data_IF_512110839503
#
_entry.id   IF_512110839503
#
_cell.length_a   1.000
_cell.length_b   1.000
_cell.length_c   1.000
_cell.angle_alpha   90.00
_cell.angle_beta   90.00
_cell.angle_gamma   90.00
#
_symmetry.space_group_name_H-M   'P 1'
#
loop_
_entity.id
_entity.type
_entity.pdbx_description
1 polymer ?
#
# COMPACT_ATOMS: atom_id res chain seq x y z
N UNK A 1 -16.81 3.15 17.11
CA UNK A 1 -15.68 2.01 16.80
C UNK A 1 -16.29 0.70 17.85
N UNK A 2 -16.92 -0.30 17.33
CA UNK A 2 -16.40 -1.87 18.24
C UNK A 2 -15.47 -1.87 18.84
N UNK A 3 -15.17 -1.93 20.39
CA UNK A 3 -13.99 -2.01 20.81
C UNK A 3 -13.75 -3.77 20.43
N UNK A 4 -12.64 -3.91 20.01
CA UNK A 4 -11.93 -5.75 19.52
C UNK A 4 -11.85 -6.33 21.35
N UNK A 5 -13.06 -7.24 20.96
CA UNK A 5 -13.15 -7.65 22.43
C UNK A 5 -11.97 -8.26 22.99
N UNK A 6 -11.21 -9.20 21.90
CA UNK A 6 -10.33 -10.15 22.02
C UNK A 6 -9.09 -9.20 21.15
N UNK A 7 -8.09 -9.48 21.13
CA UNK A 7 -6.98 -9.09 20.35
C UNK A 7 -6.24 -10.26 20.55
N UNK A 8 -5.86 -11.07 19.41
CA UNK A 8 -4.54 -12.25 19.50
C UNK A 8 -3.82 -11.87 18.51
N UNK A 9 -2.16 -11.74 19.67
CA UNK A 9 -0.86 -11.51 18.94
C UNK A 9 0.06 -13.03 18.41
N UNK A 10 0.15 -13.26 18.01
CA UNK A 10 0.88 -14.79 17.26
C UNK A 10 2.50 -14.02 16.79
N UNK A 11 3.41 -14.78 16.79
CA UNK A 11 4.81 -14.45 16.80
C UNK A 11 5.11 -16.14 16.26
N UNK A 12 6.07 -16.06 14.70
CA UNK A 12 6.52 -17.64 14.82
C UNK A 12 8.41 -16.89 14.75
N UNK A 13 9.20 -18.08 15.65
CA UNK A 13 10.39 -18.13 15.09
C UNK A 13 11.00 -19.14 13.94
N UNK A 14 12.00 -18.97 12.59
CA UNK A 14 12.26 -19.86 11.99
C UNK A 14 13.59 -19.99 11.49
N UNK A 15 13.71 -21.10 11.69
CA UNK A 15 15.46 -21.63 11.04
C UNK A 15 15.12 -21.60 9.55
N UNK A 16 16.15 -20.90 9.33
CA UNK A 16 16.96 -21.63 7.70
C UNK A 16 17.27 -22.91 7.06
N UNK A 17 16.54 -23.21 6.67
CA UNK A 17 16.81 -25.20 5.92
C UNK A 17 17.93 -24.93 4.92
N UNK A 18 19.06 -25.52 4.46
CA UNK A 18 19.26 -25.61 3.01
C UNK A 18 18.73 -26.03 2.43
N UNK A 19 18.40 -25.88 1.19
CA UNK A 19 17.39 -26.86 0.77
C UNK A 19 18.45 -27.36 -0.86
N UNK A 20 18.63 -28.77 -0.76
CA UNK A 20 19.69 -29.39 -1.87
C UNK A 20 18.66 -29.44 -2.71
N UNK A 21 19.75 -29.28 -3.97
CA UNK A 21 18.82 -29.39 -5.18
C UNK A 21 20.52 -29.69 -6.04
N UNK A 22 19.64 -30.38 -7.52
CA UNK A 22 20.69 -30.58 -8.63
C UNK A 22 20.96 -28.79 -9.53
N UNK A 23 21.67 -28.50 -9.60
CA UNK A 23 21.69 -27.17 -9.93
C UNK A 23 21.48 -27.56 -11.79
N UNK A 24 20.45 -26.79 -12.51
CA UNK A 24 20.23 -27.32 -13.78
C UNK A 24 21.26 -27.28 -14.99
N UNK A 25 21.93 -26.81 -15.21
CA UNK A 25 23.34 -26.69 -15.65
C UNK A 25 24.53 -25.74 -15.15
N UNK A 26 25.67 -25.71 -15.21
CA UNK A 26 26.85 -24.78 -14.96
C UNK A 26 26.83 -23.68 -16.27
N UNK A 27 26.02 -24.05 -17.61
CA UNK A 27 26.09 -23.01 -18.75
C UNK A 27 24.90 -22.24 -18.51
N UNK A 28 24.22 -22.46 -18.08
CA UNK A 28 22.93 -21.65 -17.97
C UNK A 28 22.48 -20.61 -17.07
N UNK A 29 22.04 -19.74 -16.96
CA UNK A 29 21.57 -19.05 -15.59
C UNK A 29 20.35 -19.62 -15.47
N UNK A 30 20.07 -20.19 -13.53
CA UNK A 30 18.78 -20.32 -12.97
C UNK A 30 18.56 -19.79 -12.18
N UNK A 31 17.89 -19.82 -11.72
CA UNK A 31 17.56 -19.52 -10.24
C UNK A 31 17.37 -20.44 -9.19
N UNK A 32 17.76 -20.81 -8.06
CA UNK A 32 17.48 -22.04 -7.12
C UNK A 32 17.68 -21.64 -6.08
N UNK A 33 16.73 -22.06 -4.92
CA UNK A 33 15.95 -21.95 -3.89
C UNK A 33 17.02 -22.91 -2.91
N UNK A 34 17.97 -21.42 -2.29
CA UNK A 34 19.16 -21.82 -1.61
C UNK A 34 18.58 -22.48 -0.11
N UNK A 35 17.55 -21.71 0.84
CA UNK A 35 17.43 -22.02 1.51
C UNK A 35 15.97 -21.68 2.25
N UNK A 36 15.16 -22.16 3.04
CA UNK A 36 13.80 -22.35 3.16
C UNK A 36 13.97 -22.27 4.81
N UNK A 37 12.54 -21.21 5.15
CA UNK A 37 12.27 -21.09 6.15
C UNK A 37 11.75 -22.17 6.56
N UNK A 38 11.88 -22.61 8.03
CA UNK A 38 10.96 -23.95 8.81
C UNK A 38 10.64 -23.41 10.13
N UNK A 39 9.41 -23.20 10.64
CA UNK A 39 8.97 -22.50 11.63
C UNK A 39 9.56 -23.45 12.90
N UNK A 40 10.17 -22.89 14.12
CA UNK A 40 10.26 -24.29 15.02
C UNK A 40 9.53 -23.83 16.25
N UNK A 41 9.30 -22.19 16.56
CA UNK A 41 8.40 -22.31 17.59
C UNK A 41 7.35 -20.86 17.20
N UNK A 42 6.48 -20.60 18.30
CA UNK A 42 5.63 -19.83 18.24
C UNK A 42 5.41 -19.10 19.73
N UNK A 43 5.12 -17.97 19.78
CA UNK A 43 4.21 -17.47 21.12
C UNK A 43 2.87 -17.03 20.54
N UNK A 44 2.12 -17.24 21.02
CA UNK A 44 0.65 -17.04 21.05
C UNK A 44 -0.25 -15.94 22.43
N UNK A 45 -0.27 -14.83 22.14
CA UNK A 45 -1.08 -14.17 23.71
C UNK A 45 -2.48 -13.66 22.85
N UNK A 46 -3.57 -14.05 23.90
CA UNK A 46 -4.33 -13.04 23.78
C UNK A 46 -4.77 -12.54 25.26
N UNK A 47 -5.15 -10.97 24.49
CA UNK A 47 -6.14 -9.86 25.62
C UNK A 47 -7.06 -9.83 25.44
N UNK A 48 -7.69 -9.35 26.73
CA UNK A 48 -9.28 -8.84 26.30
C UNK A 48 -9.38 -7.38 26.18
N UNK A 49 -10.76 -6.52 25.96
CA UNK A 49 -10.97 -4.91 25.63
C UNK A 49 -10.29 -3.88 26.56
N UNK A 50 -9.27 -5.08 27.90
CA UNK A 50 -8.92 -4.05 28.81
C UNK A 50 -7.22 -3.60 28.61
N UNK A 51 -6.93 -4.72 27.76
CA UNK A 51 -5.62 -5.49 27.57
C UNK A 51 -4.90 -6.28 28.46
N UNK A 52 -5.74 -6.43 29.42
CA UNK A 52 -5.61 -7.94 30.29
C UNK A 52 -4.73 -9.18 29.88
N UNK A 53 -4.36 -9.70 29.93
CA UNK A 53 -3.56 -11.27 29.42
C UNK A 53 -4.90 -12.39 29.90
N UNK A 54 -5.58 -12.80 28.79
CA UNK A 54 -6.22 -13.75 29.51
C UNK A 54 -5.74 -15.17 28.62
N UNK A 55 -4.77 -15.33 27.50
CA UNK A 55 -4.18 -16.41 27.36
C UNK A 55 -2.70 -16.16 26.99
N UNK A 56 -1.86 -17.23 27.41
CA UNK A 56 -0.33 -17.02 26.69
C UNK A 56 0.23 -18.52 26.57
N UNK A 57 0.57 -19.20 24.99
CA UNK A 57 1.38 -20.35 25.01
C UNK A 57 1.97 -20.03 24.50
N UNK A 58 3.15 -21.37 24.76
CA UNK A 58 4.60 -20.53 24.06
C UNK A 58 4.81 -22.48 23.63
N UNK A 59 5.36 -22.44 22.03
CA UNK A 59 5.70 -24.05 21.84
C UNK A 59 6.85 -23.65 21.15
N UNK A 60 8.29 -25.08 21.21
CA UNK A 60 9.05 -25.26 20.88
C UNK A 60 8.60 -26.70 20.09
N UNK A 61 9.31 -26.91 18.92
CA UNK A 61 8.99 -28.42 18.29
C UNK A 61 8.88 -28.59 16.38
N UNK A 62 9.34 -29.70 16.38
CA UNK A 62 9.25 -29.47 14.50
C UNK A 62 8.05 -29.48 13.87
N UNK A 63 6.83 -29.74 15.16
CA UNK A 63 5.26 -29.32 14.37
C UNK A 63 5.14 -28.03 14.86
N UNK A 64 5.95 -26.97 14.85
CA UNK A 64 5.69 -25.80 15.57
C UNK A 64 4.05 -25.40 14.53
N UNK A 65 3.96 -24.91 13.12
CA UNK A 65 2.47 -24.53 12.93
C UNK A 65 1.58 -25.51 12.52
N UNK A 66 1.92 -26.99 12.84
CA UNK A 66 0.36 -27.88 12.90
C UNK A 66 0.19 -27.85 14.45
N UNK A 67 0.96 -27.24 15.31
CA UNK A 67 0.29 -26.94 17.46
C UNK A 67 0.06 -25.71 17.13
N UNK A 68 0.53 -24.82 16.50
CA UNK A 68 -0.43 -23.36 16.28
C UNK A 68 -1.78 -23.44 16.24
N UNK A 69 -1.97 -24.03 14.78
CA UNK A 69 -3.47 -24.03 14.35
C UNK A 69 -4.45 -24.57 15.51
N UNK A 70 -3.75 -26.23 15.88
CA UNK A 70 -4.08 -26.60 17.15
C UNK A 70 -4.67 -25.81 17.97
N UNK A 71 -3.42 -25.07 18.91
CA UNK A 71 -3.59 -23.66 19.98
C UNK A 71 -4.43 -22.83 19.34
N UNK A 72 -4.72 -22.46 18.32
CA UNK A 72 -5.88 -21.55 17.74
C UNK A 72 -6.85 -21.51 17.83
N UNK A 73 -7.10 -22.93 17.31
CA UNK A 73 -8.00 -23.68 17.13
C UNK A 73 -8.81 -23.44 18.57
N UNK A 74 -8.53 -24.18 19.73
CA UNK A 74 -8.55 -24.29 21.05
C UNK A 74 -8.80 -22.69 21.68
N UNK A 75 -8.02 -21.73 21.60
CA UNK A 75 -8.47 -20.43 21.89
C UNK A 75 -9.75 -20.14 21.22
N UNK A 76 -10.05 -20.26 19.82
CA UNK A 76 -11.00 -19.48 19.37
C UNK A 76 -12.17 -20.35 20.33
N UNK A 77 -12.36 -21.52 20.00
CA UNK A 77 -13.45 -22.06 20.92
C UNK A 77 -13.40 -21.68 21.81
N UNK A 78 -12.97 -21.15 22.98
CA UNK A 78 -13.19 -20.69 24.10
C UNK A 78 -13.47 -19.26 24.09
N UNK A 79 -12.96 -18.69 23.51
CA UNK A 79 -13.49 -17.30 23.07
C UNK A 79 -14.90 -17.05 22.37
N UNK A 80 -15.04 -18.07 21.40
CA UNK A 80 -16.80 -17.87 21.00
C UNK A 80 -17.77 -18.43 22.24
N UNK A 81 -17.44 -19.57 22.66
CA UNK A 81 -18.33 -19.89 23.93
C UNK A 81 -18.71 -18.30 25.04
N UNK A 82 -17.76 -17.45 24.91
CA UNK A 82 -17.80 -15.78 26.10
C UNK A 82 -18.81 -14.96 25.42
N UNK A 83 -18.72 -15.41 23.73
CA UNK A 83 -19.65 -14.46 23.01
C UNK A 83 -21.13 -14.86 22.73
N UNK A 84 -21.52 -16.34 23.34
CA UNK A 84 -22.83 -16.56 23.56
C UNK A 84 -23.88 -15.81 24.33
N UNK A 85 -22.76 -15.46 25.83
CA UNK A 85 -23.66 -14.88 26.94
C UNK A 85 -24.31 -13.43 26.67
N UNK A 86 -25.60 -13.32 26.30
CA UNK A 86 -26.25 -12.03 25.72
C UNK A 86 -25.92 -11.66 27.12
N UNK A 87 -25.69 -10.34 27.32
CA UNK A 87 -25.65 -9.22 28.46
C UNK A 87 -26.88 -8.51 28.72
N UNK A 88 -27.25 -8.23 29.75
CA UNK A 88 -28.49 -7.39 30.04
C UNK A 88 -27.86 -6.14 30.01
N UNK A 89 -28.45 -5.09 29.77
CA UNK A 89 -28.13 -3.67 29.25
C UNK A 89 -28.84 -3.07 31.12
N UNK A 90 -26.87 -2.65 31.79
CA UNK A 90 -26.92 -2.02 32.83
C UNK A 90 -26.69 -0.94 33.00
N UNK A 91 -27.81 0.34 33.44
CA UNK A 91 -27.84 1.77 33.12
C UNK A 91 -26.40 2.34 34.63
N UNK A 92 -25.64 2.83 34.63
CA UNK A 92 -24.80 3.73 35.14
C UNK A 92 -25.20 4.23 36.72
N UNK A 93 -24.68 4.04 38.05
CA UNK A 93 -25.46 4.48 39.03
C UNK A 93 -25.93 5.71 39.12
N UNK A 94 -24.81 6.88 38.00
CA UNK A 94 -25.21 8.29 37.98
C UNK A 94 -25.45 8.98 36.65
N UNK A 95 -26.09 8.11 35.92
CA UNK A 95 -26.24 8.73 34.25
C UNK A 95 -25.53 10.30 33.86
N UNK A 96 -24.61 9.59 33.63
CA UNK A 96 -23.44 11.05 33.77
C UNK A 96 -22.80 11.19 32.20
N UNK A 97 -23.75 10.77 31.34
CA UNK A 97 -23.95 11.00 30.06
C UNK A 97 -24.40 12.04 29.78
N UNK A 98 -23.74 13.22 28.84
CA UNK A 98 -24.19 14.31 28.13
C UNK A 98 -25.06 13.92 27.10
N UNK A 99 -26.67 14.43 27.34
CA UNK A 99 -27.47 14.01 26.35
C UNK A 99 -27.48 15.27 25.10
N UNK A 100 -26.38 15.80 25.12
CA UNK A 100 -26.04 16.27 23.94
C UNK A 100 -25.39 15.81 22.95
N UNK A 101 -24.56 15.54 23.43
CA UNK A 101 -23.16 14.29 22.90
C UNK A 101 -23.66 13.27 22.69
N UNK A 102 -22.83 13.13 21.18
CA UNK A 102 -22.68 11.49 21.05
C UNK A 102 -21.55 11.43 21.25
N UNK A 103 -21.27 9.85 22.47
CA UNK A 103 -20.15 9.39 22.68
C UNK A 103 -19.06 9.19 21.75
N UNK A 104 -19.47 8.35 20.28
CA UNK A 104 -18.64 7.57 19.72
C UNK A 104 -18.50 8.87 18.51
N UNK A 105 -18.93 9.74 18.40
CA UNK A 105 -18.60 10.67 17.09
C UNK A 105 -17.92 12.14 17.86
N UNK A 106 -18.58 12.54 19.09
CA UNK A 106 -18.04 13.87 19.86
C UNK A 106 -18.69 14.84 19.17
N UNK A 107 -20.09 15.13 18.39
CA UNK A 107 -20.35 15.37 18.00
C UNK A 107 -22.01 15.91 18.27
N UNK A 108 -22.65 17.14 18.39
CA UNK A 108 -23.63 17.09 19.19
C UNK A 108 -24.83 16.67 18.29
N UNK A 109 -25.72 16.33 18.85
CA UNK A 109 -27.26 15.79 18.15
C UNK A 109 -27.79 17.13 17.82
N UNK A 110 -28.42 16.66 16.33
CA UNK A 110 -28.95 17.78 15.37
C UNK A 110 -30.53 17.67 15.84
N UNK A 111 -31.43 18.42 16.16
CA UNK A 111 -32.97 18.17 15.73
C UNK A 111 -33.38 17.09 15.32
N UNK A 112 -34.66 16.16 15.15
CA UNK A 112 -34.77 14.91 14.69
C UNK A 112 -33.64 13.98 14.76
N UNK A 113 -32.47 13.81 14.68
CA UNK A 113 -31.85 12.87 15.00
C UNK A 113 -32.26 11.51 16.24
N UNK A 114 -32.20 10.28 15.60
CA UNK A 114 -32.39 9.27 16.51
C UNK A 114 -31.37 8.80 17.68
N UNK A 115 -31.60 9.02 19.15
CA UNK A 115 -30.61 8.73 20.10
C UNK A 115 -30.60 7.39 20.72
N UNK A 116 -29.81 6.58 20.45
CA UNK A 116 -29.52 5.11 20.88
C UNK A 116 -28.60 4.94 21.86
N UNK A 117 -28.61 3.83 22.95
CA UNK A 117 -27.81 3.47 24.09
C UNK A 117 -26.63 2.95 23.64
N UNK A 118 -25.52 3.77 23.32
CA UNK A 118 -24.25 2.66 23.33
C UNK A 118 -23.68 1.99 24.58
N UNK A 119 -23.37 0.58 24.72
CA UNK A 119 -23.30 -0.26 25.53
C UNK A 119 -22.37 -1.17 25.42
N UNK A 120 -21.26 -1.43 26.35
CA UNK A 120 -20.45 -2.16 26.90
C UNK A 120 -21.32 -3.58 25.90
N UNK A 121 -20.92 -4.50 25.39
CA UNK A 121 -21.24 -5.75 25.01
C UNK A 121 -20.35 -6.99 25.56
N UNK A 122 -19.80 -6.66 27.04
CA UNK A 122 -18.81 -7.42 27.66
C UNK A 122 -18.57 -6.58 29.03
N UNK A 123 -18.24 -7.30 30.14
CA UNK A 123 -18.55 -7.35 31.37
C UNK A 123 -19.46 -7.51 32.59
N UNK A 124 -20.67 -6.25 32.07
CA UNK A 124 -21.57 -6.14 33.21
C UNK A 124 -22.59 -5.06 32.01
N UNK A 125 -22.63 -5.23 31.18
CA UNK A 125 -23.24 -4.92 30.16
C UNK A 125 -23.55 -2.78 30.50
N UNK A 126 -22.51 -2.14 30.90
CA UNK A 126 -22.73 -0.91 31.06
C UNK A 126 -22.93 0.05 30.07
N UNK A 127 -23.69 0.99 29.93
CA UNK A 127 -23.96 1.84 28.87
C UNK A 127 -23.21 2.97 29.28
N UNK A 128 -22.41 3.16 27.84
CA UNK A 128 -20.97 3.74 27.63
C UNK A 128 -21.77 5.43 27.65
N UNK A 129 -22.75 5.28 26.72
CA UNK A 129 -23.37 6.89 26.18
C UNK A 129 -24.24 6.41 25.16
N UNK A 130 -24.68 7.93 24.69
CA UNK A 130 -25.71 7.98 23.36
C UNK A 130 -24.95 8.36 22.58
N UNK A 131 -25.38 7.22 21.45
CA UNK A 131 -25.01 7.15 20.13
C UNK A 131 -26.08 7.99 19.19
N UNK A 132 -25.38 8.40 17.72
CA UNK A 132 -26.04 8.52 16.53
C UNK A 132 -26.79 7.21 15.71
N UNK A 133 -27.81 7.15 15.80
CA UNK A 133 -28.15 5.73 14.58
C UNK A 133 -27.46 6.59 13.47
N UNK A 134 -26.88 4.90 13.27
CA UNK A 134 -26.25 4.87 11.89
C UNK A 134 -27.85 4.16 10.75
N UNK A 135 -28.46 4.93 10.29
CA UNK A 135 -29.38 3.46 9.72
C UNK A 135 -28.80 2.67 8.95
N UNK A 136 -27.73 3.20 7.78
CA UNK A 136 -27.43 2.13 6.82
C UNK A 136 -27.10 0.75 7.03
N UNK A 137 -25.96 0.87 8.27
CA UNK A 137 -25.40 -0.06 9.04
C UNK A 137 -25.70 -1.17 9.71
N UNK A 138 -27.25 -0.53 10.46
CA UNK A 138 -28.31 -1.00 11.47
C UNK A 138 -29.03 -1.57 10.68
N UNK A 139 -29.49 -0.81 9.62
CA UNK A 139 -30.48 -1.85 8.93
C UNK A 139 -30.05 -2.99 8.27
N UNK A 140 -29.04 -2.91 7.95
CA UNK A 140 -28.41 -4.26 7.44
C UNK A 140 -28.20 -5.14 7.88
N UNK A 141 -27.16 -4.91 8.99
CA UNK A 141 -27.06 -5.85 10.03
C UNK A 141 -28.36 -6.74 10.87
N UNK A 142 -29.18 -5.71 10.82
CA UNK A 142 -31.07 -6.49 11.40
C UNK A 142 -31.79 -7.28 10.11
N UNK A 143 -31.24 -7.00 9.01
CA UNK A 143 -31.61 -8.01 8.07
C UNK A 143 -30.96 -8.70 7.88
N UNK A 144 -29.75 -9.06 7.87
CA UNK A 144 -28.38 -10.51 7.96
C UNK A 144 -28.97 -11.18 8.96
N UNK A 145 -29.19 -10.27 10.65
CA UNK A 145 -29.36 -10.59 11.67
C UNK A 145 -30.69 -11.85 11.84
N UNK A 146 -32.13 -11.31 11.26
CA UNK A 146 -33.57 -11.77 11.13
C UNK A 146 -33.44 -12.80 10.19
N UNK A 147 -32.51 -12.75 8.50
CA UNK A 147 -32.41 -13.61 7.61
C UNK A 147 -32.11 -14.87 7.95
N UNK A 148 -31.05 -14.54 8.69
CA UNK A 148 -30.25 -15.95 9.08
C UNK A 148 -30.70 -16.49 10.14
N UNK A 149 -31.64 -15.82 11.11
CA UNK A 149 -32.33 -16.14 12.71
C UNK A 149 -31.71 -16.06 13.38
N UNK A 150 -30.67 -15.62 13.61
CA UNK A 150 -29.33 -15.35 14.49
C UNK A 150 -30.10 -14.79 15.82
N UNK A 151 -30.00 -15.84 17.10
CA UNK A 151 -30.69 -15.40 18.67
C UNK A 151 -29.44 -14.55 19.05
N UNK A 152 -28.11 -14.51 18.94
CA UNK A 152 -27.30 -14.05 19.49
C UNK A 152 -26.21 -13.34 19.03
N UNK A 153 -24.93 -12.26 19.31
CA UNK A 153 -24.27 -11.88 18.36
C UNK A 153 -23.06 -12.62 18.31
N UNK A 154 -22.91 -14.05 18.38
CA UNK A 154 -21.97 -14.87 18.32
C UNK A 154 -22.60 -15.13 16.71
N UNK A 155 -23.87 -16.13 16.79
CA UNK A 155 -23.81 -16.27 15.17
C UNK A 155 -24.21 -15.29 14.03
N UNK A 156 -24.16 -13.99 14.43
CA UNK A 156 -24.12 -12.98 13.41
C UNK A 156 -22.55 -13.12 13.10
N UNK A 157 -21.72 -13.02 14.06
CA UNK A 157 -20.23 -12.93 13.91
C UNK A 157 -19.91 -14.07 12.87
N UNK A 158 -19.82 -15.50 13.49
CA UNK A 158 -19.76 -16.43 12.55
C UNK A 158 -20.53 -16.30 11.10
N UNK A 159 -21.60 -15.43 10.75
CA UNK A 159 -22.19 -15.80 9.22
C UNK A 159 -20.65 -14.41 8.91
N UNK A 160 -20.59 -13.63 9.91
CA UNK A 160 -19.71 -12.56 8.83
C UNK A 160 -18.25 -12.90 8.63
N UNK A 161 -17.95 -14.15 9.64
CA UNK A 161 -16.67 -14.46 9.57
C UNK A 161 -16.48 -15.20 8.23
N UNK A 162 -17.41 -16.32 8.28
CA UNK A 162 -17.62 -17.19 7.02
C UNK A 162 -17.89 -16.62 6.01
N UNK A 163 -18.73 -15.53 5.69
CA UNK A 163 -18.60 -14.54 4.40
C UNK A 163 -17.69 -14.29 3.79
N UNK A 164 -16.49 -13.51 4.78
CA UNK A 164 -15.66 -13.02 4.64
C UNK A 164 -14.23 -13.98 4.03
N UNK A 165 -14.12 -15.22 4.50
CA UNK A 165 -13.21 -16.51 4.06
C UNK A 165 -13.78 -16.53 3.36
N UNK A 166 -15.07 -17.33 3.07
CA UNK A 166 -15.82 -18.23 1.94
C UNK A 166 -15.48 -16.87 0.45
N UNK A 167 -15.60 -15.43 0.42
CA UNK A 167 -15.76 -14.30 -0.31
C UNK A 167 -14.46 -14.40 -1.32
N UNK A 168 -13.34 -14.48 -0.35
CA UNK A 168 -12.00 -14.30 -0.56
C UNK A 168 -11.71 -15.64 -0.75
N UNK A 169 -12.01 -17.05 -0.41
CA UNK A 169 -11.79 -18.16 -1.11
C UNK A 169 -12.23 -18.46 -2.71
N UNK A 170 -13.17 -17.71 -3.05
CA UNK A 170 -14.31 -17.12 -4.15
C UNK A 170 -13.29 -16.46 -5.10
N UNK A 171 -13.04 -15.55 -4.76
CA UNK A 171 -11.96 -14.70 -5.48
C UNK A 171 -10.53 -15.43 -5.62
N UNK A 172 -10.24 -15.73 -4.93
CA UNK A 172 -8.78 -16.27 -5.07
C UNK A 172 -8.58 -17.57 -6.27
N UNK A 173 -10.03 -18.23 -5.83
CA UNK A 173 -10.07 -19.78 -6.83
C UNK A 173 -10.01 -19.26 -8.29
N UNK A 174 -11.23 -17.79 -8.40
CA UNK A 174 -11.44 -17.39 -9.58
C UNK A 174 -9.97 -16.85 -10.09
N UNK A 175 -9.17 -16.11 -9.29
CA UNK A 175 -7.95 -15.52 -9.72
C UNK A 175 -6.74 -16.83 -10.04
N UNK A 176 -6.79 -17.91 -9.41
CA UNK A 176 -5.91 -19.15 -9.63
C UNK A 176 -5.85 -19.63 -11.12
N UNK A 177 -7.89 -19.81 -11.54
CA UNK A 177 -8.40 -20.30 -12.56
C UNK A 177 -7.76 -19.46 -14.17
N UNK A 178 -7.93 -17.94 -13.33
CA UNK A 178 -7.85 -16.72 -14.37
C UNK A 178 -5.87 -17.07 -15.07
N UNK A 179 -5.48 -17.10 -13.43
CA UNK A 179 -3.78 -17.25 -13.92
C UNK A 179 -2.97 -18.44 -14.33
N UNK A 180 -3.83 -19.83 -14.45
CA UNK A 180 -3.66 -21.15 -14.63
C UNK A 180 -4.24 -20.62 -16.45
N UNK A 181 -4.97 -19.81 -16.81
CA UNK A 181 -5.86 -19.87 -18.25
C UNK A 181 -4.58 -18.85 -19.09
N UNK A 182 -4.14 -17.81 -18.54
CA UNK A 182 -3.30 -16.81 -19.22
C UNK A 182 -2.12 -16.87 -19.12
N UNK A 183 -1.24 -17.46 -18.04
CA UNK A 183 0.19 -17.59 -17.92
C UNK A 183 0.71 -19.27 -17.49
N UNK A 184 -0.36 -20.10 -17.26
CA UNK A 184 0.28 -21.29 -17.26
C UNK A 184 0.58 -21.27 -15.55
N UNK A 185 0.49 -20.76 -14.71
CA UNK A 185 1.30 -20.67 -13.52
C UNK A 185 0.27 -20.34 -12.27
N UNK A 186 0.59 -21.29 -11.28
CA UNK A 186 -0.32 -21.54 -10.03
C UNK A 186 0.07 -20.17 -9.28
N UNK A 187 -0.65 -19.23 -8.98
CA UNK A 187 -0.69 -18.18 -7.92
C UNK A 187 -0.11 -18.95 -6.41
N UNK A 188 -0.78 -19.75 -6.37
CA UNK A 188 -0.30 -20.33 -4.85
C UNK A 188 1.14 -20.74 -4.62
N UNK A 189 1.67 -20.93 -5.54
CA UNK A 189 3.55 -20.48 -5.73
C UNK A 189 3.93 -19.79 -5.51
N UNK A 190 3.45 -18.17 -5.48
CA UNK A 190 3.75 -16.70 -5.37
C UNK A 190 3.36 -16.60 -4.02
N UNK A 191 4.42 -16.13 -3.50
CA UNK A 191 4.25 -14.88 -1.62
C UNK A 191 3.41 -13.73 -2.46
N UNK A 192 3.54 -13.22 -3.62
CA UNK A 192 3.38 -11.55 -3.83
C UNK A 192 2.40 -12.17 -5.56
N UNK A 193 1.50 -10.95 -5.79
CA UNK A 193 1.02 -11.05 -6.99
C UNK A 193 2.15 -10.48 -8.15
N UNK A 194 2.82 -9.73 -7.62
CA UNK A 194 3.94 -9.23 -8.24
C UNK A 194 5.00 -10.30 -8.89
N UNK A 195 5.62 -11.01 -7.97
CA UNK A 195 6.87 -12.35 -8.26
C UNK A 195 5.77 -13.41 -8.95
N UNK A 196 4.47 -13.50 -9.30
CA UNK A 196 3.92 -13.85 -10.56
C UNK A 196 3.91 -13.32 -11.35
N UNK A 197 3.64 -12.19 -11.69
CA UNK A 197 3.61 -11.49 -12.32
C UNK A 197 4.78 -11.38 -13.28
N UNK A 198 6.07 -11.42 -12.62
CA UNK A 198 7.34 -11.35 -13.34
C UNK A 198 7.59 -12.75 -13.53
N UNK A 199 7.31 -13.83 -12.99
CA UNK A 199 7.67 -14.91 -13.70
C UNK A 199 6.97 -15.08 -14.62
N UNK A 200 5.73 -14.56 -15.44
CA UNK A 200 4.60 -14.97 -16.57
C UNK A 200 5.33 -13.81 -17.09
N UNK A 201 5.93 -12.99 -16.75
CA UNK A 201 6.31 -11.74 -17.88
C UNK A 201 7.78 -12.58 -19.14
N UNK A 202 8.48 -13.28 -17.85
CA UNK A 202 9.90 -13.66 -18.18
C UNK A 202 9.33 -15.28 -19.11
N UNK A 203 8.57 -15.79 -18.49
CA UNK A 203 8.26 -17.37 -19.07
C UNK A 203 7.53 -16.89 -20.51
N UNK A 204 6.70 -15.69 -20.88
CA UNK A 204 5.99 -14.95 -22.04
C UNK A 204 7.20 -15.08 -22.88
N UNK A 205 8.46 -13.40 -22.20
CA UNK A 205 8.66 -13.24 -23.32
C UNK A 205 9.72 -14.03 -23.48
N UNK A 206 10.62 -14.91 -23.11
CA UNK A 206 11.59 -15.67 -22.97
C UNK A 206 12.90 -14.99 -23.02
N UNK A 207 12.44 -13.66 -22.55
CA UNK A 207 13.75 -13.21 -22.36
C UNK A 207 15.30 -13.48 -21.34
N UNK A 208 16.22 -13.49 -21.35
CA UNK A 208 16.70 -13.48 -20.49
C UNK A 208 17.73 -12.13 -20.08
N UNK A 209 17.47 -11.88 -18.58
CA UNK A 209 18.09 -11.28 -18.05
C UNK A 209 19.69 -11.00 -17.65
N UNK A 210 19.86 -10.78 -18.00
CA UNK A 210 22.12 -11.03 -17.21
C UNK A 210 21.85 -9.42 -16.06
N UNK A 211 22.49 -10.48 -14.71
CA UNK A 211 23.00 -9.90 -14.08
C UNK A 211 24.11 -8.48 -13.59
N UNK A 212 24.04 -7.63 -12.97
CA UNK A 212 25.02 -6.81 -13.15
C UNK A 212 26.04 -7.84 -12.41
N UNK A 213 27.62 -7.94 -12.35
CA UNK A 213 28.49 -8.45 -11.98
C UNK A 213 29.32 -7.45 -11.05
N UNK A 214 29.63 -6.30 -10.76
CA UNK A 214 29.82 -5.19 -9.84
C UNK A 214 29.01 -4.65 -9.26
N UNK A 215 28.98 -4.81 -7.78
CA UNK A 215 27.81 -3.87 -7.07
C UNK A 215 28.44 -2.59 -7.01
N UNK A 216 28.98 -2.01 -7.61
CA UNK A 216 29.68 -0.21 -8.22
C UNK A 216 28.98 0.15 -9.25
N UNK A 217 28.38 -0.95 -10.09
CA UNK A 217 27.24 -0.58 -11.36
C UNK A 217 26.23 -0.81 -10.69
N UNK A 218 25.87 -1.18 -9.40
CA UNK A 218 24.24 -1.82 -9.41
C UNK A 218 24.31 -0.47 -8.35
N UNK A 219 25.39 -0.17 -7.53
CA UNK A 219 24.95 1.22 -6.72
C UNK A 219 24.71 2.56 -7.60
N UNK A 220 25.39 2.70 -8.74
CA UNK A 220 25.25 3.66 -9.77
C UNK A 220 23.92 3.47 -10.20
N UNK A 221 23.49 2.44 -10.72
CA UNK A 221 21.70 2.65 -11.09
C UNK A 221 20.81 2.62 -10.31
N UNK A 222 21.14 1.80 -8.70
CA UNK A 222 20.15 2.26 -7.85
C UNK A 222 20.04 3.85 -7.45
N UNK A 223 21.10 4.60 -7.29
CA UNK A 223 21.63 6.06 -7.00
C UNK A 223 20.57 7.08 -7.84
N UNK A 224 20.51 6.63 -9.32
CA UNK A 224 19.79 7.11 -10.48
C UNK A 224 18.42 6.76 -10.92
N UNK A 225 17.80 5.80 -10.17
CA UNK A 225 16.45 5.59 -10.09
C UNK A 225 15.59 6.71 -9.48
N UNK A 226 14.32 7.11 -10.39
CA UNK A 226 13.62 8.21 -9.91
C UNK A 226 11.95 7.10 -9.78
N UNK A 227 11.09 7.81 -9.56
CA UNK A 227 9.86 7.67 -9.67
C UNK A 227 8.96 8.46 -10.56
N UNK A 228 7.50 8.61 -10.27
CA UNK A 228 7.01 9.09 -10.57
C UNK A 228 7.15 10.86 -10.49
N UNK A 229 7.13 11.40 -11.70
CA UNK A 229 7.07 13.04 -11.15
C UNK A 229 6.07 13.76 -10.56
N UNK A 230 5.64 14.28 -9.55
CA UNK A 230 4.51 14.76 -9.21
C UNK A 230 5.06 16.43 -9.27
N UNK A 231 4.27 17.28 -9.77
CA UNK A 231 4.37 18.54 -10.09
C UNK A 231 3.33 20.19 -10.31
N UNK A 232 3.01 20.77 -9.21
CA UNK A 232 1.64 21.60 -9.60
C UNK A 232 2.32 22.86 -9.31
N UNK A 233 2.23 23.04 -10.87
CA UNK A 233 2.78 23.73 -11.61
C UNK A 233 1.60 25.62 -11.17
N UNK A 234 0.59 25.23 -11.09
CA UNK A 234 -0.56 26.38 -10.27
C UNK A 234 -1.46 25.63 -9.26
N UNK A 235 -0.93 26.51 -8.25
CA UNK A 235 -1.21 26.22 -6.89
C UNK A 235 -2.94 26.06 -6.86
N UNK A 236 -3.82 26.73 -7.62
CA UNK A 236 -5.42 27.01 -7.86
C UNK A 236 -6.05 26.97 -9.08
N UNK A 237 -7.09 26.42 -9.45
CA UNK A 237 -7.35 27.36 -10.53
C UNK A 237 -9.27 26.79 -10.30
N UNK A 238 -9.92 27.53 -10.88
CA UNK A 238 -11.55 27.18 -10.91
C UNK A 238 -11.81 27.42 -12.33
N UNK A 239 -12.81 26.38 -12.94
CA UNK A 239 -13.30 25.89 -13.98
C UNK A 239 -14.38 27.43 -13.96
N UNK A 240 -14.46 27.89 -14.94
CA UNK A 240 -15.70 28.31 -15.26
C UNK A 240 -16.50 28.55 -16.39
N UNK A 241 -17.26 27.18 -16.38
CA UNK A 241 -17.83 26.41 -17.04
C UNK A 241 -19.37 26.27 -17.25
N UNK A 242 -20.58 26.56 -18.28
CA UNK A 242 -21.53 26.71 -18.13
C UNK A 242 -22.28 24.96 -17.66
N UNK A 243 -21.17 23.74 -17.47
CA UNK A 243 -21.87 22.29 -17.37
C UNK A 243 -21.89 22.64 -15.96
N UNK A 244 -20.95 23.59 -15.24
CA UNK A 244 -21.03 23.40 -13.65
C UNK A 244 -21.97 24.48 -13.19
N UNK A 245 -23.13 24.34 -13.23
CA UNK A 245 -24.54 25.48 -12.76
C UNK A 245 -24.12 26.42 -11.52
N UNK A 246 -23.87 25.91 -10.50
CA UNK A 246 -23.59 26.24 -9.22
C UNK A 246 -23.13 27.30 -9.28
N UNK A 247 -21.61 27.38 -10.13
CA UNK A 247 -20.65 28.67 -9.75
C UNK A 247 -20.23 29.24 -11.10
N UNK A 248 -21.35 28.98 -12.20
CA UNK A 248 -21.25 29.86 -13.11
C UNK A 248 -21.73 31.08 -13.61
N UNK A 249 -20.65 31.90 -13.78
CA UNK A 249 -20.23 33.31 -14.33
C UNK A 249 -20.55 33.58 -15.83
N UNK A 250 -21.57 34.42 -15.91
CA UNK A 250 -21.59 34.22 -17.36
C UNK A 250 -21.15 35.81 -17.66
N UNK A 251 -20.67 36.99 -16.78
CA UNK A 251 -19.90 37.87 -16.74
C UNK A 251 -18.59 37.65 -16.82
N UNK A 252 -18.30 36.23 -16.44
CA UNK A 252 -16.51 36.46 -16.63
C UNK A 252 -16.49 35.29 -17.90
N UNK A 253 -15.33 35.17 -18.39
CA UNK A 253 -14.51 34.33 -19.60
C UNK A 253 -14.86 33.09 -19.24
N UNK A 254 -15.58 31.90 -20.14
CA UNK A 254 -15.34 30.43 -20.01
C UNK A 254 -13.88 29.88 -20.14
N UNK A 255 -13.97 28.88 -18.92
CA UNK A 255 -12.39 28.36 -19.25
C UNK A 255 -13.08 27.19 -18.73
N UNK A 256 -12.13 26.12 -19.28
CA UNK A 256 -12.14 24.45 -18.53
C UNK A 256 -10.76 23.60 -17.96
N UNK A 257 -11.40 23.02 -17.23
CA UNK A 257 -9.80 22.11 -16.58
C UNK A 257 -9.63 20.59 -17.11
N UNK A 258 -9.26 20.11 -17.80
CA UNK A 258 -8.90 19.01 -19.04
C UNK A 258 -8.16 18.17 -17.82
N UNK A 259 -8.44 16.89 -17.47
CA UNK A 259 -7.75 16.06 -16.71
C UNK A 259 -7.59 14.70 -17.94
N UNK A 260 -6.43 14.63 -17.85
CA UNK A 260 -5.59 13.37 -19.19
C UNK A 260 -5.20 12.67 -18.03
N UNK A 261 -5.16 11.04 -18.19
CA UNK A 261 -4.49 10.24 -17.81
C UNK A 261 -4.02 9.08 -18.72
N UNK A 262 -2.94 8.77 -19.09
CA UNK A 262 -2.10 7.75 -19.99
C UNK A 262 -2.68 6.23 -19.42
N UNK A 263 -3.35 5.61 -20.34
CA UNK A 263 -3.81 4.21 -20.04
C UNK A 263 -2.64 3.33 -19.73
N UNK A 264 -2.25 2.62 -18.91
CA UNK A 264 -1.07 1.84 -18.97
C UNK A 264 0.67 2.35 -19.37
N UNK A 265 0.40 3.20 -19.10
CA UNK A 265 1.38 4.00 -18.80
C UNK A 265 3.25 2.95 -18.94
N UNK A 266 3.24 2.68 -17.87
CA UNK A 266 4.29 1.45 -17.58
C UNK A 266 4.07 0.18 -18.70
N UNK A 267 3.32 -0.09 -18.80
CA UNK A 267 3.08 -1.29 -19.98
C UNK A 267 3.20 -1.13 -21.49
N UNK A 268 3.20 0.05 -21.57
CA UNK A 268 3.41 0.95 -23.26
C UNK A 268 5.26 0.94 -22.89
N UNK A 269 5.45 1.36 -21.54
CA UNK A 269 7.17 2.24 -21.78
C UNK A 269 7.87 0.58 -21.33
N UNK A 270 7.25 -0.41 -20.66
CA UNK A 270 8.45 -1.78 -20.84
C UNK A 270 8.06 -2.60 -22.58
N UNK A 271 7.08 -1.95 -23.35
CA UNK A 271 6.81 -2.81 -24.45
C UNK A 271 8.17 -1.82 -25.53
N UNK A 272 8.63 -1.32 -24.66
CA UNK A 272 9.97 -0.29 -25.72
C UNK A 272 11.01 -0.95 -25.80
N UNK A 273 12.06 -0.46 -26.57
CA UNK A 273 13.48 -1.36 -26.47
C UNK A 273 13.90 -1.22 -25.02
N UNK A 274 14.35 -1.82 -24.45
CA UNK A 274 14.77 -1.51 -22.70
C UNK A 274 16.52 -2.92 -22.76
N UNK A 275 17.11 -2.55 -21.57
CA UNK A 275 18.71 -2.93 -21.48
C UNK A 275 18.32 -4.49 -21.05
N UNK A 276 18.52 -5.76 -21.41
CA UNK A 276 18.35 -6.68 -21.41
C UNK A 276 19.74 -7.46 -20.51
N UNK A 277 20.88 -6.91 -20.87
CA UNK A 277 22.61 -7.72 -20.86
C UNK A 277 23.04 -6.93 -21.66
N UNK A 278 24.31 -7.59 -21.98
CA UNK A 278 26.07 -7.31 -22.67
C UNK A 278 26.08 -5.87 -21.89
N UNK A 279 25.88 -5.68 -20.75
CA UNK A 279 26.32 -4.40 -19.91
C UNK A 279 27.64 -4.12 -19.87
N UNK A 280 28.54 -2.76 -20.72
CA UNK A 280 29.80 -2.97 -20.22
C UNK A 280 30.02 -1.46 -20.52
N UNK A 281 31.06 -0.72 -19.96
CA UNK A 281 31.82 0.17 -20.24
C UNK A 281 32.02 0.70 -21.68
N UNK A 282 31.81 1.91 -22.44
CA UNK A 282 32.84 2.59 -23.59
C UNK A 282 34.21 2.83 -23.11
N UNK A 283 35.20 2.08 -24.25
CA UNK A 283 36.24 2.35 -23.91
C UNK A 283 36.53 4.18 -24.69
N UNK A 284 38.08 4.56 -23.93
CA UNK A 284 38.24 6.10 -24.40
C UNK A 284 37.77 6.33 -26.10
N UNK A 285 38.64 5.42 -26.87
CA UNK A 285 38.12 5.58 -28.23
C UNK A 285 36.89 5.74 -28.37
N UNK A 286 36.22 4.24 -28.05
CA UNK A 286 34.85 4.47 -28.22
C UNK A 286 33.99 5.34 -27.72
N UNK A 287 34.04 6.11 -26.75
CA UNK A 287 33.87 7.58 -25.91
C UNK A 287 33.72 8.78 -27.10
N UNK A 288 35.31 8.73 -27.21
CA UNK A 288 35.99 10.01 -28.63
C UNK A 288 34.88 9.51 -29.38
N UNK A 289 34.23 8.97 -29.89
CA UNK A 289 33.64 8.99 -31.48
C UNK A 289 32.16 9.14 -30.88
N UNK A 290 31.74 8.83 -29.87
CA UNK A 290 30.40 9.06 -29.56
C UNK A 290 29.64 10.06 -29.90
N UNK A 291 28.54 10.25 -30.58
CA UNK A 291 27.57 11.14 -30.52
C UNK A 291 26.16 10.68 -30.47
N UNK A 292 25.98 11.55 -29.35
CA UNK A 292 24.20 11.35 -28.54
C UNK A 292 23.33 11.65 -30.09
N UNK A 293 23.47 12.83 -31.00
CA UNK A 293 22.75 12.83 -31.97
C UNK A 293 22.55 12.20 -32.72
N UNK A 294 23.59 10.97 -32.96
CA UNK A 294 23.22 10.39 -34.33
C UNK A 294 22.43 8.80 -33.59
N UNK A 295 22.28 8.41 -32.42
CA UNK A 295 21.20 7.58 -31.93
C UNK A 295 19.84 7.34 -32.54
N UNK A 296 19.88 5.99 -32.57
CA UNK A 296 18.37 5.58 -33.15
C UNK A 296 17.86 4.83 -31.79
N UNK A 297 16.68 5.48 -31.44
CA UNK A 297 15.78 5.04 -30.58
C UNK A 297 15.15 3.45 -30.27
N UNK A 298 15.17 2.79 -31.58
CA UNK A 298 15.09 1.46 -32.21
C UNK A 298 16.41 0.98 -32.57
N UNK A 299 17.45 1.00 -31.77
CA UNK A 299 18.35 0.22 -31.91
C UNK A 299 18.42 -0.45 -30.85
N UNK A 300 19.20 -1.62 -31.39
CA UNK A 300 19.38 -2.95 -30.22
C UNK A 300 20.64 -2.85 -29.20
N UNK A 301 21.46 -1.58 -29.71
CA UNK A 301 22.07 -0.97 -28.53
C UNK A 301 21.61 0.34 -27.69
N UNK A 302 21.42 -0.09 -26.33
CA UNK A 302 20.87 1.46 -25.73
C UNK A 302 22.42 1.62 -25.36
N UNK A 303 22.15 3.11 -24.55
CA UNK A 303 23.30 3.92 -23.94
C UNK A 303 22.55 4.79 -22.98
N UNK A 304 23.62 4.16 -21.53
CA UNK A 304 23.12 5.35 -20.25
C UNK A 304 24.39 5.98 -19.96
N UNK A 305 23.93 7.28 -20.08
CA UNK A 305 24.84 8.15 -19.83
C UNK A 305 25.02 8.74 -18.99
N UNK A 306 26.26 9.06 -18.21
CA UNK A 306 26.79 10.35 -16.90
C UNK A 306 26.75 11.50 -17.42
N UNK A 307 26.04 12.63 -17.62
CA UNK A 307 26.42 14.14 -18.30
C UNK A 307 25.64 14.76 -17.31
N UNK A 308 27.24 16.27 -17.58
CA UNK A 308 26.62 17.40 -16.79
C UNK A 308 25.39 18.22 -18.14
N UNK A 309 24.50 18.93 -17.43
CA UNK A 309 23.37 19.41 -17.85
C UNK A 309 23.36 21.04 -18.01
N UNK A 310 23.31 21.46 -18.53
CA UNK A 310 22.96 23.35 -18.73
C UNK A 310 21.31 23.34 -19.00
N UNK A 311 20.69 23.59 -17.96
CA UNK A 311 19.53 24.84 -18.29
C UNK A 311 19.40 26.14 -19.06
N UNK A 312 19.39 26.50 -20.03
CA UNK A 312 19.16 27.36 -20.60
C UNK A 312 18.23 28.63 -20.13
N UNK A 313 18.10 29.37 -19.37
CA UNK A 313 17.60 30.46 -18.73
C UNK A 313 16.47 31.26 -19.71
N UNK A 314 16.36 31.00 -20.72
CA UNK A 314 15.53 31.43 -22.07
C UNK A 314 14.72 30.52 -22.20
N UNK A 315 14.49 28.76 -21.35
CA UNK A 315 13.42 28.02 -21.94
C UNK A 315 12.93 28.02 -20.44
N UNK A 316 13.15 28.43 -19.15
CA UNK A 316 12.47 28.40 -17.67
C UNK A 316 10.79 28.80 -18.03
N UNK A 317 10.55 29.79 -18.64
CA UNK A 317 9.15 30.37 -18.91
C UNK A 317 8.54 29.58 -19.68
N UNK A 318 9.04 28.95 -20.81
CA UNK A 318 8.24 27.62 -21.96
C UNK A 318 8.14 26.72 -20.85
N UNK A 319 9.49 26.14 -19.76
CA UNK A 319 9.08 24.81 -19.21
C UNK A 319 8.89 24.90 -18.10
N UNK A 320 8.28 25.90 -17.55
CA UNK A 320 7.53 26.05 -16.03
C UNK A 320 6.57 25.04 -15.95
N UNK A 321 5.37 24.55 -16.73
CA UNK A 321 4.47 23.53 -16.18
C UNK A 321 5.18 22.32 -15.95
N UNK A 322 6.03 21.97 -16.59
CA UNK A 322 6.99 20.55 -16.36
C UNK A 322 8.90 20.60 -16.60
N UNK A 323 9.93 21.50 -15.63
CA UNK A 323 10.96 21.30 -15.55
C UNK A 323 11.19 20.31 -16.08
N UNK A 324 12.11 19.83 -17.00
CA UNK A 324 12.88 18.31 -17.35
C UNK A 324 14.13 18.62 -16.58
N UNK A 325 14.72 17.07 -16.57
CA UNK A 325 15.85 16.68 -15.65
C UNK A 325 15.56 16.52 -14.49
N UNK A 326 14.36 16.29 -13.57
CA UNK A 326 14.50 16.33 -12.68
C UNK A 326 15.62 15.38 -11.23
N UNK A 327 15.91 16.16 -10.41
CA UNK A 327 16.87 15.27 -9.45
C UNK A 327 16.17 15.26 -7.88
N UNK A 328 16.86 14.49 -7.44
CA UNK A 328 16.47 14.03 -6.10
C UNK A 328 17.56 15.39 -4.90
N UNK A 329 16.36 16.15 -4.69
CA UNK A 329 17.13 17.53 -4.17
C UNK A 329 16.71 17.33 -1.93
N UNK A 330 17.58 17.90 -1.92
CA UNK A 330 17.67 17.79 0.06
C UNK A 330 16.73 19.33 0.17
N UNK A 331 15.55 19.56 0.55
CA UNK A 331 14.83 20.42 0.42
C UNK A 331 15.02 20.83 1.89
N UNK A 332 15.67 22.41 2.51
CA UNK A 332 15.63 22.80 3.66
C UNK A 332 14.82 23.55 3.48
N UNK A 333 14.51 24.05 5.47
CA UNK A 333 13.76 25.06 5.86
C UNK A 333 13.56 26.45 4.54
N UNK A 334 14.97 26.89 4.08
CA UNK A 334 15.40 28.16 3.85
C UNK A 334 14.98 28.27 2.26
N UNK A 335 14.60 26.71 1.80
CA UNK A 335 14.28 26.49 0.33
C UNK A 335 12.50 26.84 -0.05
N UNK A 336 11.84 26.83 1.33
CA UNK A 336 10.46 26.72 1.14
C UNK A 336 10.10 28.65 0.56
N UNK A 337 8.94 28.59 0.53
CA UNK A 337 8.04 29.75 0.21
C UNK A 337 7.54 30.12 1.62
N UNK A 338 7.49 32.05 1.15
CA UNK A 338 7.33 32.34 2.56
C UNK A 338 5.56 31.81 3.07
N UNK A 339 5.22 31.30 2.24
CA UNK A 339 3.69 30.72 2.81
C UNK A 339 4.06 29.04 3.08
N UNK A 340 4.83 28.39 2.66
CA UNK A 340 5.22 27.40 3.22
C UNK A 340 6.13 27.30 4.41
N UNK A 341 6.49 28.43 4.47
CA UNK A 341 6.99 28.34 5.54
C UNK A 341 6.44 28.87 6.85
N UNK A 342 5.22 29.50 6.68
CA UNK A 342 3.98 29.89 7.34
C UNK A 342 3.62 28.90 8.03
N UNK A 343 2.85 28.10 7.46
CA UNK A 343 2.17 26.56 7.49
C UNK A 343 3.41 26.18 7.97
N UNK A 344 4.30 25.19 8.14
CA UNK A 344 5.00 24.59 8.39
C UNK A 344 5.80 24.79 10.03
N UNK A 345 5.28 25.88 10.30
CA UNK A 345 5.44 26.82 11.72
C UNK A 345 4.37 26.64 12.29
N UNK A 346 3.00 26.61 11.57
CA UNK A 346 1.72 27.05 12.65
C UNK A 346 1.44 25.56 12.57
N UNK A 347 1.68 24.49 12.38
CA UNK A 347 1.46 23.16 12.10
C UNK A 347 3.02 21.92 13.01
N UNK A 348 4.03 23.16 13.01
CA UNK A 348 5.03 22.67 13.66
C UNK A 348 5.86 21.07 12.90
N UNK A 349 5.91 21.62 11.93
CA UNK A 349 6.49 20.40 10.90
C UNK A 349 7.91 21.05 10.85
N UNK A 350 8.60 21.48 11.54
CA UNK A 350 10.47 21.69 11.49
C UNK A 350 10.68 20.49 11.20
N UNK A 351 10.49 19.61 12.10
CA UNK A 351 11.57 18.53 12.27
C UNK A 351 11.40 17.67 11.25
N UNK A 352 9.99 17.82 10.14
CA UNK A 352 10.20 16.86 9.04
C UNK A 352 11.24 17.24 7.88
N UNK A 353 12.30 18.42 7.81
CA UNK A 353 13.35 18.84 7.30
C UNK A 353 14.28 18.86 7.99
N UNK A 354 15.61 18.21 7.51
CA UNK A 354 15.40 18.46 5.68
C UNK A 354 14.74 17.09 5.10
N UNK A 355 14.21 16.97 3.94
CA UNK A 355 13.72 15.85 3.31
C UNK A 355 14.71 15.80 1.95
N UNK A 356 14.84 14.97 1.13
CA UNK A 356 14.65 14.32 0.10
C UNK A 356 13.69 14.08 -0.76
N UNK A 357 13.75 14.99 -1.62
CA UNK A 357 12.51 14.87 -2.76
C UNK A 357 12.82 14.83 -4.01
N UNK A 358 12.43 13.88 -5.21
CA UNK A 358 12.46 14.21 -6.62
C UNK A 358 11.93 15.36 -7.31
N UNK A 359 12.19 16.11 -7.35
CA UNK A 359 11.99 17.64 -7.86
C UNK A 359 12.50 18.38 -9.26
N UNK A 360 11.25 18.55 -9.75
CA UNK A 360 11.52 19.20 -11.09
C UNK A 360 12.03 20.54 -10.82
N UNK A 361 13.61 20.73 -11.33
CA UNK A 361 13.91 22.28 -11.10
C UNK A 361 14.76 22.91 -12.35
N UNK A 362 15.03 24.06 -11.96
CA UNK A 362 15.86 24.64 -13.49
C UNK A 362 17.01 24.93 -13.12
N UNK A 363 18.07 24.08 -12.06
CA UNK A 363 19.10 24.14 -11.93
C UNK A 363 19.86 23.55 -13.07
N UNK A 364 21.25 23.62 -13.29
CA UNK A 364 22.28 22.88 -14.20
C UNK A 364 23.34 21.84 -13.10
N UNK A 365 22.14 20.18 -13.41
CA UNK A 365 22.54 19.32 -12.55
C UNK A 365 24.00 18.94 -12.94
N UNK A 366 24.94 18.23 -11.79
CA UNK A 366 25.78 17.59 -12.51
C UNK A 366 25.89 16.01 -12.43
N UNK A 367 26.74 15.19 -13.19
CA UNK A 367 26.70 13.41 -13.04
C UNK A 367 24.96 12.96 -13.14
N UNK A 368 23.89 13.75 -13.91
CA UNK A 368 22.89 13.60 -13.97
C UNK A 368 22.91 11.97 -15.20
N UNK A 369 22.40 11.22 -14.94
CA UNK A 369 22.22 9.83 -15.00
C UNK A 369 21.21 9.91 -16.19
N UNK A 370 21.09 9.69 -17.88
CA UNK A 370 20.21 9.63 -18.48
C UNK A 370 20.25 8.32 -19.11
N UNK A 371 18.82 7.76 -20.01
CA UNK A 371 18.68 6.44 -20.73
C UNK A 371 18.49 7.37 -22.25
#
# INVERSE_FOLDING_TARGET
MLYHPFCIFADFESLTEKVSGTLPSATTSFTADLERHKAVSYSIIATDAEDKLIFHEFYVGENAIANFFETLTYLSDRLMKKMHRIMPLVPRPDDCYDPLICHICKKKFLPGEIRVRDHAHWGIGRINGLAHQVYSDYDHALTVFEAFECQTFSDYLEIYQNVDVIMLAEIFLSFRRTSMQSYHLDPVHFITSAQLTWNAGLKISKVELQLLGDVNEYLWFEKSMRGGVCLLGRRHAIANNLYIAENYNKKLPSNYILALDAKNLYGFAISQFLPVGNFRWLDSEQLSKFNVMELDKDSDIGYILEVDLLYPKHLHNKHNDLPLAPEHVLITYDMLSSYSKELCDEFGLKSTLPSKKLTPNFFSPKNYVTH
#
